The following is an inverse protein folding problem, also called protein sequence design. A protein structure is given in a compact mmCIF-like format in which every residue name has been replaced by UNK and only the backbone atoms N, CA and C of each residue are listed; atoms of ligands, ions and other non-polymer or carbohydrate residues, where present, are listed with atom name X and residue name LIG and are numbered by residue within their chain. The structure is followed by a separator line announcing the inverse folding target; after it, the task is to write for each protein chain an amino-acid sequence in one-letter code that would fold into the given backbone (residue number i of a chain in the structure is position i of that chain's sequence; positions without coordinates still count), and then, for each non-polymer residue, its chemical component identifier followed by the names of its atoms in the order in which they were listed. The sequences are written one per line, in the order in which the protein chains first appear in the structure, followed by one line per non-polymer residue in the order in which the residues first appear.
data_IF_230409113570
#
_entry.id   IF_230409113570
#
_cell.length_a   1.000
_cell.length_b   1.000
_cell.length_c   1.000
_cell.angle_alpha   90.00
_cell.angle_beta   90.00
_cell.angle_gamma   90.00
#
_symmetry.space_group_name_H-M   'P 1'
#
loop_
_entity.id
_entity.type
_entity.pdbx_description
1 polymer ?
#
# COMPACT_ATOMS: atom_id res chain seq x y z
N UNK A 1 -25.21 -9.37 11.10
CA UNK A 1 -24.19 -9.22 10.98
C UNK A 1 -23.82 -7.91 10.55
N UNK A 2 -23.37 -6.68 11.16
CA UNK A 2 -22.27 -5.64 10.57
C UNK A 2 -21.30 -5.60 10.49
N UNK A 3 -21.00 -6.45 9.03
CA UNK A 3 -19.64 -6.40 8.57
C UNK A 3 -19.04 -5.21 8.38
N UNK A 4 -17.83 -5.33 9.12
CA UNK A 4 -16.72 -4.38 9.05
C UNK A 4 -15.82 -4.19 8.26
N UNK A 5 -14.91 -3.13 7.63
CA UNK A 5 -14.10 -2.90 6.24
C UNK A 5 -12.58 -2.99 7.30
N UNK A 6 -11.90 -3.62 6.71
CA UNK A 6 -10.26 -3.75 6.94
C UNK A 6 -9.27 -3.14 6.07
N UNK A 7 -8.89 -2.18 6.50
CA UNK A 7 -7.22 -1.72 6.13
C UNK A 7 -6.32 -2.03 6.62
N UNK A 8 -4.88 -2.03 5.61
CA UNK A 8 -3.58 -2.02 5.90
C UNK A 8 -3.05 -0.82 5.46
N UNK A 9 -1.68 0.03 6.41
CA UNK A 9 -0.97 0.63 5.51
C UNK A 9 -0.22 -0.26 5.91
N UNK A 10 0.66 0.23 4.83
CA UNK A 10 2.02 -0.38 4.58
C UNK A 10 3.25 0.43 4.08
N UNK A 11 4.68 0.62 5.27
CA UNK A 11 5.60 1.65 5.13
C UNK A 11 6.40 0.96 3.92
N UNK A 12 7.23 1.74 3.62
CA UNK A 12 8.47 1.63 2.58
C UNK A 12 9.45 1.14 3.84
N UNK A 13 10.72 0.16 3.14
CA UNK A 13 10.63 0.23 1.74
C UNK A 13 9.60 -1.00 1.18
N UNK A 14 9.11 -0.72 -0.03
CA UNK A 14 8.00 -1.88 -1.23
C UNK A 14 8.82 -2.72 -1.94
N UNK A 15 10.52 -3.49 -1.48
CA UNK A 15 11.16 -3.76 -2.30
C UNK A 15 12.20 -3.03 -2.34
N UNK A 16 13.84 -4.05 -2.65
CA UNK A 16 15.06 -3.20 -3.15
C UNK A 16 15.02 -3.43 -4.64
N UNK A 17 13.86 -4.05 -5.55
CA UNK A 17 14.27 -4.45 -6.72
C UNK A 17 13.11 -4.45 -7.39
N UNK A 18 12.66 -4.61 -8.65
CA UNK A 18 11.54 -5.17 -9.16
C UNK A 18 10.99 -6.36 -8.63
N UNK A 19 11.80 -7.84 -8.68
CA UNK A 19 11.72 -8.96 -8.01
C UNK A 19 11.35 -9.16 -6.35
N UNK A 20 12.01 -8.33 -5.95
CA UNK A 20 11.49 -8.32 -4.31
C UNK A 20 10.01 -7.68 -4.19
N UNK A 21 10.05 -6.51 -4.72
CA UNK A 21 8.66 -5.75 -5.08
C UNK A 21 7.13 -6.22 -5.39
N UNK A 22 7.57 -7.48 -6.52
CA UNK A 22 6.63 -8.25 -7.08
C UNK A 22 6.10 -8.92 -6.05
N UNK A 23 7.28 -9.67 -5.41
CA UNK A 23 7.15 -10.71 -4.14
C UNK A 23 6.05 -10.18 -3.00
N UNK A 24 6.47 -9.12 -2.72
CA UNK A 24 5.63 -8.25 -2.12
C UNK A 24 4.35 -7.98 -1.86
N UNK A 25 4.12 -7.84 -3.20
CA UNK A 25 2.89 -7.51 -3.61
C UNK A 25 2.27 -8.73 -3.97
N UNK A 26 2.67 -9.58 -4.22
CA UNK A 26 1.81 -10.98 -4.61
C UNK A 26 1.42 -11.61 -3.31
N UNK A 27 2.79 -11.18 -2.28
CA UNK A 27 2.08 -11.93 -0.94
C UNK A 27 1.06 -10.81 -0.21
N UNK A 28 0.94 -9.40 -0.29
CA UNK A 28 -0.27 -8.95 0.17
C UNK A 28 -1.68 -9.50 -0.81
N UNK A 29 -1.17 -9.32 -1.70
CA UNK A 29 -2.26 -9.96 -2.79
C UNK A 29 -3.17 -11.06 -2.50
N UNK A 30 -2.60 -12.10 -1.84
CA UNK A 30 -2.87 -13.37 -1.03
C UNK A 30 -4.10 -13.34 -0.12
N UNK A 31 -3.71 -12.25 0.65
CA UNK A 31 -4.48 -11.66 2.06
C UNK A 31 -5.20 -10.79 2.13
N UNK A 32 -5.20 -9.49 1.42
CA UNK A 32 -5.81 -8.22 1.27
C UNK A 32 -6.21 -7.91 -0.53
N UNK A 33 -7.55 -7.76 -0.62
CA UNK A 33 -7.76 -7.20 -2.12
C UNK A 33 -6.82 -5.60 -2.04
N UNK A 34 -6.43 -5.51 -3.62
CA UNK A 34 -6.17 -4.00 -3.60
C UNK A 34 -6.83 -2.65 -2.51
N UNK A 35 -7.69 -2.57 -3.14
CA UNK A 35 -8.67 -1.37 -2.35
C UNK A 35 -8.70 -1.49 -0.59
N UNK A 36 -8.07 -2.26 0.00
CA UNK A 36 -7.79 -2.95 1.65
C UNK A 36 -6.11 -2.14 1.78
N UNK A 37 -5.18 -1.61 0.56
CA UNK A 37 -3.96 -1.52 0.46
C UNK A 37 -3.69 -0.16 0.29
N UNK A 38 -2.88 0.28 1.87
CA UNK A 38 -2.45 1.78 1.63
C UNK A 38 -0.91 1.82 1.79
N UNK A 39 0.00 2.12 0.68
CA UNK A 39 1.24 2.16 0.36
C UNK A 39 1.75 3.43 0.94
N UNK A 40 2.39 3.86 2.05
CA UNK A 40 2.90 5.38 2.24
C UNK A 40 3.42 5.96 1.84
N UNK A 41 3.46 6.87 0.80
CA UNK A 41 4.60 7.82 0.59
C UNK A 41 4.45 9.05 0.99
N UNK A 42 4.76 9.44 1.50
CA UNK A 42 5.18 10.75 2.34
C UNK A 42 5.29 11.83 1.60
N UNK A 43 6.14 11.90 0.40
CA UNK A 43 5.73 12.75 -0.74
C UNK A 43 4.31 13.10 -0.84
N UNK A 44 3.28 12.41 -1.46
CA UNK A 44 2.11 12.64 -1.66
C UNK A 44 0.70 13.69 -0.63
N UNK A 45 1.61 13.17 0.75
CA UNK A 45 0.87 13.71 1.52
C UNK A 45 1.02 15.26 1.74
N UNK A 46 2.59 15.60 1.06
CA UNK A 46 2.40 17.57 1.24
C UNK A 46 1.61 18.28 0.14
N UNK A 47 1.48 19.25 1.17
CA UNK A 47 0.54 20.58 0.75
C UNK A 47 0.95 20.62 -1.07
N UNK A 48 2.43 21.20 -1.29
CA UNK A 48 2.54 21.03 -2.62
C UNK A 48 2.72 20.23 -4.14
N UNK A 49 2.28 18.86 -3.07
CA UNK A 49 2.28 17.74 -4.15
C UNK A 49 0.75 17.44 -4.44
N UNK A 50 -0.30 17.79 -3.31
CA UNK A 50 -1.48 17.67 -3.49
C UNK A 50 -2.16 18.85 -4.36
N UNK A 51 -1.46 19.39 -4.42
CA UNK A 51 -2.07 20.53 -4.81
C UNK A 51 -1.37 20.62 -6.59
N UNK A 52 -0.86 20.16 -6.92
CA UNK A 52 -0.40 19.47 -8.70
C UNK A 52 -1.93 19.34 -9.36
#
# INVERSE_FOLDING_TARGET
DQGGWTRIVVEKPFGKDLASSEQLSSQLGQLFEEPQIYRIDHYLGKELVQNL
#
